data_IF_169806859640
#
_entry.id   IF_169806859640
#
_cell.length_a   1.000
_cell.length_b   1.000
_cell.length_c   1.000
_cell.angle_alpha   90.00
_cell.angle_beta   90.00
_cell.angle_gamma   90.00
#
_symmetry.space_group_name_H-M   'P 1'
#
loop_
_entity.id
_entity.type
_entity.pdbx_description
1 polymer ?
#
# COMPACT_ATOMS: atom_id res chain seq x y z
N UNK A 1 -0.45 46.65 24.24
CA UNK A 1 -1.74 45.88 24.47
C UNK A 1 -2.57 46.24 22.52
N UNK A 2 -2.16 47.27 22.03
CA UNK A 2 -3.35 47.54 20.64
C UNK A 2 -2.19 46.58 19.48
N UNK A 3 -1.11 46.49 20.05
CA UNK A 3 -0.30 46.34 18.68
C UNK A 3 -0.54 44.53 18.73
N UNK A 4 -0.53 44.01 20.00
CA UNK A 4 -0.39 42.29 20.44
C UNK A 4 -1.95 41.97 19.76
N UNK A 5 -2.96 42.68 19.92
CA UNK A 5 -4.15 42.65 19.65
C UNK A 5 -4.17 42.35 17.94
N UNK A 6 -4.06 43.41 17.38
CA UNK A 6 -3.06 42.93 15.81
C UNK A 6 -2.69 41.77 15.43
N UNK A 7 -1.50 41.80 16.30
CA UNK A 7 -0.60 40.39 16.28
C UNK A 7 -1.07 39.06 16.33
N UNK A 8 -2.29 39.17 17.17
CA UNK A 8 -3.26 37.94 17.39
C UNK A 8 -4.68 37.96 16.37
N UNK A 9 -4.85 38.91 15.99
CA UNK A 9 -6.06 38.65 14.78
C UNK A 9 -5.34 38.58 13.37
N UNK A 10 -4.28 38.91 13.13
CA UNK A 10 -2.94 38.51 11.86
C UNK A 10 -3.00 36.98 11.97
N UNK A 11 -2.57 36.15 13.33
CA UNK A 11 -2.39 35.26 13.41
C UNK A 11 -3.67 34.18 12.56
N UNK A 12 -5.00 34.87 13.76
CA UNK A 12 -5.59 33.72 13.85
C UNK A 12 -6.26 33.87 12.10
N UNK A 13 -6.50 35.23 11.57
CA UNK A 13 -6.30 34.79 10.58
C UNK A 13 -5.54 34.06 9.08
N UNK A 14 -3.86 33.88 9.21
CA UNK A 14 -3.45 33.14 8.41
C UNK A 14 -3.60 31.67 9.04
N UNK A 15 -3.68 31.43 10.60
CA UNK A 15 -4.10 29.77 10.59
C UNK A 15 -5.61 29.49 10.12
N UNK A 16 -6.61 30.71 9.86
CA UNK A 16 -8.21 30.35 9.13
C UNK A 16 -7.94 29.77 7.74
N UNK A 17 -6.75 30.42 7.46
CA UNK A 17 -6.32 30.56 5.93
C UNK A 17 -5.73 29.09 5.32
N UNK A 18 -4.70 28.98 6.37
CA UNK A 18 -3.96 27.65 6.60
C UNK A 18 -5.19 26.30 6.43
N UNK A 19 -5.67 26.29 7.81
CA UNK A 19 -6.78 25.81 7.85
C UNK A 19 -7.76 25.24 6.47
N UNK A 20 -8.04 26.36 5.78
CA UNK A 20 -8.53 26.29 4.66
C UNK A 20 -7.64 25.24 3.46
N UNK A 21 -6.39 25.92 3.20
CA UNK A 21 -5.87 25.03 2.13
C UNK A 21 -5.44 23.66 2.28
N UNK A 22 -5.50 22.87 3.82
CA UNK A 22 -5.84 21.83 4.04
C UNK A 22 -6.98 20.98 2.93
N UNK A 23 -8.08 21.37 2.72
CA UNK A 23 -9.09 21.24 2.58
C UNK A 23 -9.74 20.03 3.16
N UNK A 24 -9.61 19.71 4.39
CA UNK A 24 -9.56 19.09 5.36
C UNK A 24 -11.19 17.98 4.88
N UNK A 25 -12.72 18.07 4.69
CA UNK A 25 -13.50 18.28 4.04
C UNK A 25 -13.34 17.06 2.93
N UNK A 26 -13.04 17.39 1.89
CA UNK A 26 -12.51 17.08 0.51
C UNK A 26 -11.52 15.78 1.27
N UNK A 27 -10.81 15.67 2.07
CA UNK A 27 -9.92 14.68 1.70
C UNK A 27 -10.38 13.63 2.44
N UNK A 28 -11.29 13.89 3.65
CA UNK A 28 -11.89 13.14 4.58
C UNK A 28 -13.36 12.51 3.61
N UNK A 29 -14.18 13.28 2.85
CA UNK A 29 -15.48 13.16 2.14
C UNK A 29 -14.96 11.77 0.65
N UNK A 30 -14.01 12.07 0.04
CA UNK A 30 -13.68 12.01 -1.44
C UNK A 30 -12.12 11.20 -1.43
N UNK A 31 -11.34 11.77 -1.00
CA UNK A 31 -10.14 11.17 -1.13
C UNK A 31 -9.47 10.10 -0.56
N UNK A 32 -9.89 9.83 0.92
CA UNK A 32 -9.66 9.01 1.54
C UNK A 32 -9.88 7.79 1.51
N UNK A 33 -11.21 8.32 1.18
CA UNK A 33 -12.42 6.94 0.86
C UNK A 33 -12.03 6.13 -0.23
N UNK A 34 -11.67 6.95 -1.41
CA UNK A 34 -11.44 6.64 -2.53
C UNK A 34 -9.85 5.51 -2.64
N UNK A 35 -9.08 6.31 -1.55
CA UNK A 35 -7.36 5.30 -1.31
C UNK A 35 -7.84 3.92 -0.83
N UNK A 36 -8.74 3.96 0.13
CA UNK A 36 -9.40 2.78 0.85
C UNK A 36 -10.09 1.99 0.04
N UNK A 37 -10.79 2.26 -1.10
CA UNK A 37 -11.12 1.84 -1.91
C UNK A 37 -10.26 0.42 -3.06
N UNK A 38 -9.47 1.76 -3.53
CA UNK A 38 -8.66 1.33 -4.26
C UNK A 38 -7.71 0.28 -3.55
N UNK A 39 -7.22 0.14 -2.93
CA UNK A 39 -6.16 -0.54 -2.08
C UNK A 39 -7.05 -2.03 -1.80
N UNK A 40 -8.47 -1.99 -1.03
CA UNK A 40 -9.47 -3.11 -1.34
C UNK A 40 -9.49 -4.20 -2.58
N UNK A 41 -9.44 -2.98 -3.88
CA UNK A 41 -9.72 -3.68 -4.89
C UNK A 41 -8.34 -4.32 -5.21
N UNK A 42 -7.13 -3.71 -5.04
CA UNK A 42 -6.27 -4.39 -5.47
C UNK A 42 -5.50 -5.45 -4.35
N UNK A 43 -5.97 -5.52 -3.22
CA UNK A 43 -6.12 -6.85 -2.29
C UNK A 43 -7.16 -7.90 -3.23
N UNK A 44 -8.18 -7.93 -3.94
CA UNK A 44 -9.09 -8.25 -4.14
C UNK A 44 -8.58 -9.11 -5.71
N UNK A 45 -8.19 -7.97 -6.33
CA UNK A 45 -7.57 -8.66 -7.90
C UNK A 45 -6.33 -9.59 -7.23
N UNK A 46 -5.28 -8.63 -6.50
CA UNK A 46 -4.56 -10.10 -6.33
C UNK A 46 -4.53 -11.27 -5.84
N UNK A 47 -5.34 -11.39 -4.90
CA UNK A 47 -6.04 -12.38 -4.45
C UNK A 47 -6.52 -13.65 -5.00
N UNK A 48 -7.46 -13.24 -5.72
CA UNK A 48 -8.57 -13.74 -7.19
C UNK A 48 -7.09 -14.40 -7.92
N UNK A 49 -6.44 -13.28 -8.78
CA UNK A 49 -5.08 -13.90 -9.59
C UNK A 49 -4.52 -14.92 -9.18
N UNK A 50 -4.01 -14.63 -7.90
CA UNK A 50 -3.34 -15.95 -7.39
C UNK A 50 -3.56 -17.19 -7.13
N UNK A 51 -5.06 -17.16 -6.78
CA UNK A 51 -5.71 -18.32 -6.88
C UNK A 51 -6.14 -19.06 -7.99
N UNK A 52 -5.80 -17.98 -9.10
CA UNK A 52 -6.01 -19.03 -10.41
C UNK A 52 -5.05 -18.99 -10.50
N UNK A 53 -3.62 -19.02 -10.84
CA UNK A 53 -2.70 -19.52 -11.08
C UNK A 53 -2.45 -20.82 -9.76
N UNK A 54 -2.11 -20.71 -8.74
CA UNK A 54 -2.75 -21.85 -7.91
C UNK A 54 -3.31 -22.66 -8.41
N UNK A 55 -4.39 -22.99 -9.10
CA UNK A 55 -5.29 -23.88 -9.63
C UNK A 55 -5.16 -24.19 -10.74
N UNK A 56 -4.64 -23.33 -11.88
CA UNK A 56 -4.17 -23.89 -12.88
C UNK A 56 -2.67 -24.72 -12.93
N UNK A 57 -1.78 -24.49 -11.66
CA UNK A 57 -0.53 -25.00 -11.35
C UNK A 57 -0.92 -26.43 -11.12
N UNK A 58 -1.81 -26.14 -9.71
CA UNK A 58 -2.60 -27.47 -9.22
C UNK A 58 -2.85 -28.70 -10.64
N UNK A 59 -4.03 -28.43 -11.47
CA UNK A 59 -4.57 -28.90 -12.67
C UNK A 59 -3.38 -29.47 -13.56
N UNK A 60 -2.24 -28.81 -13.69
CA UNK A 60 -1.46 -29.61 -14.75
C UNK A 60 -0.40 -30.54 -13.56
N UNK A 61 0.14 -30.31 -11.81
CA UNK A 61 0.63 -31.34 -11.41
C UNK A 61 -0.40 -32.71 -11.41
N UNK A 62 -2.20 -32.20 -11.54
CA UNK A 62 -3.20 -33.47 -11.74
C UNK A 62 -2.94 -34.32 -13.30
N UNK A 63 -2.53 -33.90 -13.93
CA UNK A 63 -2.69 -34.65 -15.21
C UNK A 63 -1.77 -35.71 -15.77
N UNK A 64 -2.71 -36.68 -15.99
CA UNK A 64 -2.39 -37.89 -16.17
C UNK A 64 -1.34 -37.85 -17.75
N UNK A 65 -0.32 -38.61 -17.92
CA UNK A 65 0.95 -38.60 -19.31
C UNK A 65 0.05 -39.45 -20.08
N UNK A 66 0.37 -38.81 -21.57
CA UNK A 66 -0.23 -39.97 -22.48
C UNK A 66 0.09 -38.58 -23.44
N UNK A 67 -0.60 -38.79 -24.95
CA UNK A 67 -1.13 -37.80 -26.25
C UNK A 67 -1.99 -36.95 -25.70
N UNK A 68 -2.37 -36.06 -26.14
CA UNK A 68 -3.03 -34.65 -25.34
C UNK A 68 -2.02 -34.01 -23.94
N UNK A 69 -1.32 -34.67 -23.58
CA UNK A 69 -0.42 -33.69 -21.97
C UNK A 69 0.11 -32.37 -22.49
N UNK A 70 0.68 -32.36 -23.47
CA UNK A 70 1.48 -31.00 -23.79
C UNK A 70 0.52 -30.06 -24.03
N UNK A 71 -0.67 -30.06 -24.96
CA UNK A 71 -1.59 -29.52 -25.14
C UNK A 71 -2.36 -29.04 -23.99
N UNK A 72 -2.54 -30.09 -22.95
CA UNK A 72 -3.39 -29.94 -21.63
C UNK A 72 -2.87 -28.67 -20.83
N UNK A 73 -1.47 -29.16 -20.87
CA UNK A 73 -0.29 -28.26 -20.20
C UNK A 73 -0.23 -26.97 -20.53
N UNK A 74 -0.28 -26.72 -22.00
CA UNK A 74 0.00 -25.75 -22.70
C UNK A 74 -1.75 -24.59 -22.32
N UNK A 75 -2.48 -25.44 -22.92
CA UNK A 75 -4.09 -24.76 -22.37
C UNK A 75 -4.18 -23.76 -20.98
N UNK A 76 -3.18 -24.40 -19.71
CA UNK A 76 -3.10 -23.55 -18.41
C UNK A 76 -2.13 -22.78 -18.14
N UNK A 77 -0.80 -23.36 -18.72
CA UNK A 77 0.02 -21.90 -18.77
C UNK A 77 -0.42 -20.67 -19.40
N UNK A 78 -1.51 -20.99 -20.27
CA UNK A 78 -2.04 -19.27 -20.80
C UNK A 78 -3.11 -18.84 -19.72
N UNK A 79 -3.77 -19.54 -19.37
CA UNK A 79 -4.82 -19.29 -18.02
C UNK A 79 -3.75 -18.58 -17.17
N UNK A 80 -2.78 -18.87 -16.85
CA UNK A 80 -1.48 -18.37 -16.06
C UNK A 80 -1.00 -16.99 -16.31
N UNK A 81 -0.71 -17.22 -17.82
CA UNK A 81 -0.18 -15.72 -18.32
C UNK A 81 -1.44 -14.56 -18.61
N UNK A 82 -2.96 -15.00 -18.53
CA UNK A 82 -4.22 -13.94 -18.38
C UNK A 82 -4.36 -13.33 -17.33
N UNK A 83 -4.44 -14.89 -15.97
CA UNK A 83 -4.05 -14.63 -14.57
C UNK A 83 -3.03 -13.17 -14.57
N UNK A 84 -1.71 -13.42 -14.75
CA UNK A 84 -1.00 -12.45 -14.52
C UNK A 84 -1.18 -11.21 -14.81
N UNK A 85 -2.02 -10.69 -15.91
CA UNK A 85 -2.00 -9.40 -16.19
C UNK A 85 -3.02 -8.40 -15.41
N UNK A 86 -3.48 -9.42 -13.63
CA UNK A 86 -3.61 -8.57 -12.91
C UNK A 86 -3.10 -7.56 -12.10
N UNK A 87 -1.95 -8.05 -12.53
CA UNK A 87 -0.22 -6.50 -11.98
C UNK A 87 -0.81 -4.99 -12.90
N UNK A 88 -1.43 -4.97 -14.22
CA UNK A 88 -1.25 -4.25 -14.76
C UNK A 88 -2.37 -3.26 -13.99
N UNK A 89 -3.55 -3.46 -13.94
CA UNK A 89 -4.86 -2.98 -13.20
C UNK A 89 -4.55 -2.80 -11.78
N UNK A 90 -3.33 -3.58 -10.78
CA UNK A 90 -3.09 -3.47 -9.52
C UNK A 90 -2.45 -1.88 -9.41
N UNK A 91 -0.82 -1.93 -10.53
CA UNK A 91 -0.03 -1.11 -10.69
C UNK A 91 -0.54 0.33 -11.13
N UNK A 92 -2.20 0.15 -11.91
CA UNK A 92 -2.62 1.63 -12.06
C UNK A 92 -3.21 2.35 -10.90
N UNK A 93 -3.99 0.72 -9.71
CA UNK A 93 -4.92 1.29 -8.94
C UNK A 93 -3.68 2.05 -7.75
N UNK A 94 -2.50 1.34 -7.23
CA UNK A 94 -1.13 1.51 -6.78
C UNK A 94 -0.97 2.84 -7.07
N UNK A 95 -0.77 3.45 -8.49
CA UNK A 95 0.09 4.64 -8.98
C UNK A 95 -1.32 5.64 -8.08
N UNK A 96 -2.61 5.53 -8.68
CA UNK A 96 -3.51 6.28 -8.19
C UNK A 96 -3.64 6.42 -6.45
N UNK A 97 -3.54 5.47 -5.79
CA UNK A 97 -2.93 5.70 -4.04
C UNK A 97 -1.91 6.36 -3.83
N UNK A 98 -1.12 6.24 -4.78
CA UNK A 98 0.51 7.33 -4.58
C UNK A 98 0.16 8.68 -4.84
N UNK A 99 -0.31 9.00 -5.89
CA UNK A 99 -0.68 10.44 -6.42
C UNK A 99 -1.28 11.04 -5.27
N UNK A 100 -2.95 10.60 -5.06
CA UNK A 100 -3.06 11.08 -3.87
C UNK A 100 -2.76 11.01 -2.65
N UNK A 101 -1.44 10.10 -2.16
CA UNK A 101 -1.00 10.47 -0.81
C UNK A 101 0.01 11.85 -1.05
N UNK A 102 0.64 11.87 -2.51
CA UNK A 102 1.56 12.58 -2.60
C UNK A 102 0.67 14.18 -2.49
N UNK A 103 -0.19 14.17 -2.93
CA UNK A 103 -0.91 15.47 -2.25
C UNK A 103 -1.25 15.61 -1.41
N UNK A 104 -1.79 14.69 -0.44
CA UNK A 104 -2.04 15.10 1.01
C UNK A 104 -0.86 15.66 1.80
N UNK A 105 0.06 15.02 1.57
CA UNK A 105 1.87 15.31 1.87
C UNK A 105 1.92 16.54 1.65
N UNK A 106 1.51 17.32 0.28
CA UNK A 106 1.98 18.64 -0.23
C UNK A 106 1.42 19.77 0.60
N UNK A 107 -0.22 19.13 0.62
CA UNK A 107 -1.03 19.99 1.73
C UNK A 107 -0.91 20.38 2.89
N UNK A 108 -0.02 19.03 3.50
CA UNK A 108 0.14 19.16 4.98
C UNK A 108 1.23 20.02 5.41
N UNK A 109 2.09 19.54 4.06
CA UNK A 109 3.68 20.47 4.62
C UNK A 109 3.30 22.25 4.03
N UNK A 110 2.58 22.46 3.68
CA UNK A 110 1.87 23.63 3.55
C UNK A 110 1.21 24.09 5.08
N UNK A 111 0.19 23.72 5.42
CA UNK A 111 -0.15 23.66 6.70
C UNK A 111 0.71 23.97 7.32
N UNK A 112 1.56 22.86 7.84
CA UNK A 112 2.61 22.88 8.84
C UNK A 112 3.68 24.37 8.70
N UNK A 113 4.13 24.97 7.50
CA UNK A 113 5.01 26.13 7.46
C UNK A 113 3.87 27.39 7.70
N UNK A 114 2.45 27.09 7.86
CA UNK A 114 1.59 28.58 7.76
C UNK A 114 1.15 28.45 8.72
N UNK A 115 1.73 27.28 10.02
CA UNK A 115 0.77 27.34 11.55
C UNK A 115 2.68 27.97 12.19
N UNK A 116 3.57 27.63 11.61
CA UNK A 116 4.45 28.07 12.51
C UNK A 116 4.75 27.37 13.59
N UNK A 117 4.28 25.83 12.79
CA UNK A 117 4.63 24.59 13.91
C UNK A 117 6.49 24.52 14.09
N UNK A 118 6.81 25.01 15.14
CA UNK A 118 7.72 24.60 15.70
C UNK A 118 7.86 23.25 16.38
N UNK A 119 7.65 22.47 16.20
CA UNK A 119 7.97 21.03 17.03
C UNK A 119 7.24 20.78 17.88
N UNK A 120 6.01 21.41 17.87
CA UNK A 120 4.81 20.81 19.09
C UNK A 120 4.67 19.25 19.59
N UNK A 121 4.97 18.67 18.17
CA UNK A 121 4.57 17.21 17.79
C UNK A 121 5.43 16.24 19.02
N UNK A 122 5.09 15.89 19.85
CA UNK A 122 5.29 14.97 20.51
C UNK A 122 5.07 13.92 20.26
N UNK A 123 5.62 12.84 20.20
CA UNK A 123 5.85 11.31 19.40
C UNK A 123 4.12 10.79 20.12
N UNK A 124 3.34 10.38 19.37
CA UNK A 124 2.13 9.88 19.64
C UNK A 124 2.45 8.41 20.10
N UNK A 125 2.40 8.00 21.25
CA UNK A 125 3.01 6.78 21.72
C UNK A 125 2.02 5.50 21.49
N UNK A 126 1.10 5.85 21.42
CA UNK A 126 0.03 4.96 20.74
C UNK A 126 0.62 4.16 19.66
N UNK A 127 0.53 5.41 18.74
CA UNK A 127 1.37 5.09 17.21
C UNK A 127 2.64 4.09 17.10
N UNK A 128 3.39 4.40 18.23
CA UNK A 128 4.68 3.96 18.70
C UNK A 128 4.45 2.38 19.14
N UNK A 129 3.49 2.00 19.97
CA UNK A 129 3.39 0.69 20.19
C UNK A 129 2.26 0.44 18.86
N UNK A 130 1.91 0.61 18.36
CA UNK A 130 1.42 0.28 16.65
C UNK A 130 2.22 -0.39 15.88
N UNK A 131 3.73 0.35 15.86
CA UNK A 131 4.68 -0.02 14.69
C UNK A 131 5.49 -1.17 15.58
N UNK A 132 5.64 -0.97 16.46
CA UNK A 132 6.66 -2.34 17.50
C UNK A 132 5.50 -3.46 17.26
N UNK A 133 4.05 -3.44 17.51
CA UNK A 133 3.68 -4.52 17.03
C UNK A 133 3.54 -4.95 16.05
N UNK A 134 3.29 -3.92 14.66
CA UNK A 134 3.48 -4.84 13.49
C UNK A 134 4.80 -5.35 13.04
N UNK A 135 6.09 -4.75 13.70
CA UNK A 135 7.02 -5.03 13.15
C UNK A 135 7.16 -6.40 14.05
N UNK A 136 6.66 -7.16 15.20
CA UNK A 136 6.77 -7.68 15.55
C UNK A 136 5.50 -9.16 15.10
N UNK A 137 4.76 -8.42 14.10
CA UNK A 137 3.98 -9.85 13.64
C UNK A 137 4.65 -10.14 11.90
N UNK A 138 5.28 -8.97 11.53
CA UNK A 138 6.07 -9.53 10.38
C UNK A 138 7.05 -10.35 10.45
N UNK A 139 7.07 -11.86 10.66
CA UNK A 139 8.21 -13.08 11.34
C UNK A 139 8.36 -13.70 9.90
N UNK A 140 7.38 -13.45 8.89
CA UNK A 140 7.95 -14.47 7.33
C UNK A 140 7.81 -14.02 6.46
N UNK A 141 8.03 -12.77 5.66
CA UNK A 141 8.22 -12.62 4.57
C UNK A 141 9.48 -12.57 3.51
N UNK A 142 9.24 -12.28 2.52
CA UNK A 142 10.75 -12.82 1.60
C UNK A 142 11.42 -11.59 2.09
N UNK A 143 12.80 -11.59 2.58
CA UNK A 143 13.16 -10.26 3.25
C UNK A 143 14.05 -9.99 1.70
N UNK A 144 13.63 -8.57 1.81
CA UNK A 144 14.21 -7.53 0.72
C UNK A 144 15.63 -7.25 0.89
N UNK A 145 16.53 -7.75 0.05
CA UNK A 145 17.58 -7.90 0.30
C UNK A 145 18.74 -8.96 1.16
N UNK A 146 18.16 -9.53 2.01
CA UNK A 146 18.44 -10.85 2.58
C UNK A 146 19.09 -11.71 2.25
N UNK A 147 19.80 -12.62 2.95
CA UNK A 147 20.21 -14.06 2.04
C UNK A 147 19.58 -14.84 2.48
N UNK A 148 19.68 -15.02 0.87
CA UNK A 148 18.77 -16.32 0.40
C UNK A 148 19.20 -17.48 0.95
N UNK A 149 18.29 -18.23 1.70
CA UNK A 149 18.48 -19.61 2.56
C UNK A 149 19.06 -20.58 0.99
N UNK A 150 20.52 -20.43 0.83
CA UNK A 150 21.25 -21.36 0.25
C UNK A 150 20.40 -22.73 -0.03
N UNK A 151 20.21 -22.96 -1.46
CA UNK A 151 19.16 -24.72 -1.88
C UNK A 151 19.61 -25.81 -0.74
N UNK A 152 21.00 -25.97 -1.07
CA UNK A 152 21.60 -26.67 -0.15
C UNK A 152 21.27 -26.75 1.16
N UNK A 153 21.17 -25.97 2.26
CA UNK A 153 20.29 -25.75 3.53
C UNK A 153 18.88 -26.07 4.10
N UNK A 154 18.48 -26.14 2.39
CA UNK A 154 16.74 -26.76 2.52
C UNK A 154 16.95 -27.73 2.28
N UNK A 155 18.00 -28.85 1.43
CA UNK A 155 17.67 -30.21 0.94
C UNK A 155 18.18 -31.04 2.60
N UNK A 156 19.02 -30.35 3.19
CA UNK A 156 19.73 -30.93 3.78
C UNK A 156 18.18 -31.23 5.25
N UNK A 157 17.12 -30.67 5.32
CA UNK A 157 16.10 -30.28 5.99
C UNK A 157 15.14 -31.76 5.88
N UNK A 158 15.27 -32.24 4.39
CA UNK A 158 14.35 -33.15 3.87
C UNK A 158 15.12 -34.52 3.85
N UNK A 159 16.80 -34.43 3.69
CA UNK A 159 17.53 -35.72 4.00
C UNK A 159 17.10 -36.38 5.22
#
# INVERSE_FOLDING_TARGET
>A
MIQELRDIADYIAKLRDAIGLLRANELTRDRLPMVHEELGEVVAATAGATNTIMSSAETILGLADGPGYRAAVEARIFDIFEACAFQDITGQRIAKVAEAMSQLESRLSRFTVAVKARDAGGVDEGEVDRRKRNESLLLNGPQKGGPATPQDAIDALFD
#
